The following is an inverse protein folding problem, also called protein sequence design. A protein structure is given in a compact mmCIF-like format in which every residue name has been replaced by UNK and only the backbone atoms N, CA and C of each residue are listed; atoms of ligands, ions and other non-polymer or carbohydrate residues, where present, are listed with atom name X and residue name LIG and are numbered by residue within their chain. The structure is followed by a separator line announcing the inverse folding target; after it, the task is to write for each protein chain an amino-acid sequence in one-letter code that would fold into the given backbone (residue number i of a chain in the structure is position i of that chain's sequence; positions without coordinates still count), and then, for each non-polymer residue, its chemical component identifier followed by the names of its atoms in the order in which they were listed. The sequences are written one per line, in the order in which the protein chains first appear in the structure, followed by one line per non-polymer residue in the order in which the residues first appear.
data_IF_633881780713
#
_entry.id   IF_633881780713
#
_cell.length_a   1.000
_cell.length_b   1.000
_cell.length_c   1.000
_cell.angle_alpha   90.00
_cell.angle_beta   90.00
_cell.angle_gamma   90.00
#
_symmetry.space_group_name_H-M   'P 1'
#
loop_
_entity.id
_entity.type
_entity.pdbx_description
1 polymer ?
#
# COMPACT_ATOMS: atom_id res chain seq x y z
N UNK A 1 0.58 -5.27 16.91
CA UNK A 1 -0.55 -6.34 16.24
C UNK A 1 -1.68 -6.65 16.92
N UNK A 2 -1.60 -6.72 17.71
CA UNK A 2 -3.34 -6.99 18.94
C UNK A 2 -4.18 -5.87 18.64
N UNK A 3 -4.07 -4.58 18.67
CA UNK A 3 -4.97 -3.47 18.17
C UNK A 3 -5.28 -3.15 16.85
N UNK A 4 -4.25 -3.32 15.99
CA UNK A 4 -4.82 -3.34 14.16
C UNK A 4 -5.61 -4.64 14.22
N UNK A 5 -5.27 -5.91 14.69
CA UNK A 5 -6.14 -6.88 14.65
C UNK A 5 -7.82 -6.91 15.04
N UNK A 6 -7.79 -6.52 16.57
CA UNK A 6 -9.09 -5.81 17.03
C UNK A 6 -9.92 -4.71 16.25
N UNK A 7 -9.26 -3.86 15.58
CA UNK A 7 -9.78 -2.96 14.64
C UNK A 7 -10.34 -3.15 13.28
N UNK A 8 -9.41 -4.28 12.04
CA UNK A 8 -9.64 -5.12 11.30
C UNK A 8 -10.63 -6.33 11.36
N UNK A 9 -11.06 -6.53 12.76
CA UNK A 9 -11.99 -7.48 12.81
C UNK A 9 -11.40 -8.97 12.71
N UNK A 10 -12.53 -9.90 12.92
CA UNK A 10 -12.25 -11.39 12.62
C UNK A 10 -11.85 -12.00 11.39
N UNK A 11 -12.27 -11.20 10.38
CA UNK A 11 -12.63 -12.27 9.12
C UNK A 11 -11.79 -11.42 7.95
N UNK A 12 -11.37 -11.74 6.83
CA UNK A 12 -11.00 -10.59 5.85
C UNK A 12 -12.34 -10.32 5.30
N UNK A 13 -12.18 -8.79 4.80
CA UNK A 13 -13.49 -8.14 4.23
C UNK A 13 -13.26 -6.67 4.10
N UNK A 14 -13.92 -6.15 3.30
CA UNK A 14 -13.53 -4.76 2.66
C UNK A 14 -12.95 -5.17 1.03
N UNK A 15 -12.92 -3.89 0.10
CA UNK A 15 -12.39 -4.04 -1.08
C UNK A 15 -11.72 -4.79 -1.30
N UNK A 16 -11.63 -5.36 -2.64
CA UNK A 16 -10.57 -6.28 -3.10
C UNK A 16 -9.41 -5.30 -3.65
N UNK A 17 -8.37 -5.79 -2.82
CA UNK A 17 -7.13 -4.75 -2.97
C UNK A 17 -6.04 -5.44 -3.16
N UNK A 18 -5.47 -4.57 -4.40
CA UNK A 18 -4.07 -4.87 -5.19
C UNK A 18 -2.54 -3.62 -4.67
N UNK A 19 -1.74 -4.60 -4.43
CA UNK A 19 -0.50 -3.86 -3.64
C UNK A 19 0.59 -3.79 -4.88
N UNK A 20 1.03 -2.37 -5.70
CA UNK A 20 2.04 -2.82 -6.69
C UNK A 20 2.80 -1.74 -6.13
N UNK A 21 4.10 -1.78 -7.00
CA UNK A 21 5.58 -1.46 -6.76
C UNK A 21 6.29 -2.15 -5.55
N UNK A 22 5.51 -3.35 -5.30
CA UNK A 22 6.58 -3.34 -4.35
C UNK A 22 8.31 -3.65 -4.31
N UNK A 23 9.02 -3.71 -3.53
CA UNK A 23 10.59 -3.88 -3.77
C UNK A 23 10.68 -5.13 -3.80
N UNK A 24 11.60 -5.52 -4.80
CA UNK A 24 11.40 -7.04 -5.09
C UNK A 24 13.12 -6.89 -6.05
N UNK A 25 13.92 -6.95 -5.37
CA UNK A 25 15.37 -6.82 -6.11
C UNK A 25 15.87 -5.72 -6.85
N UNK A 26 15.32 -4.40 -6.32
CA UNK A 26 15.33 -2.97 -6.41
C UNK A 26 14.36 -2.76 -6.64
N UNK A 27 14.14 -1.79 -7.43
CA UNK A 27 12.96 -0.24 -7.58
C UNK A 27 12.14 -1.15 -9.00
N UNK A 28 10.98 -1.17 -8.24
CA UNK A 28 9.66 -1.52 -9.66
C UNK A 28 8.81 -1.23 -10.26
N UNK A 29 8.32 -1.41 -11.06
CA UNK A 29 6.98 -1.09 -11.37
C UNK A 29 5.37 -1.54 -10.82
N UNK A 30 4.19 -0.99 -11.15
CA UNK A 30 3.11 -1.07 -10.94
C UNK A 30 2.50 -2.79 -11.00
N UNK A 31 2.97 -3.40 -12.02
CA UNK A 31 3.34 -5.19 -11.95
C UNK A 31 3.87 -6.02 -10.72
N UNK A 32 4.93 -5.16 -9.96
CA UNK A 32 5.02 -5.71 -9.29
C UNK A 32 4.55 -5.70 -7.92
N UNK A 33 4.75 -6.99 -7.57
CA UNK A 33 3.54 -7.41 -6.03
C UNK A 33 3.29 -8.74 -5.69
N UNK A 34 2.88 -9.01 -4.14
CA UNK A 34 2.85 -10.00 -3.50
C UNK A 34 1.76 -10.62 -2.83
N UNK A 35 1.93 -12.06 -2.92
CA UNK A 35 1.03 -12.81 -2.07
C UNK A 35 1.65 -12.70 -0.67
N UNK A 36 0.67 -12.94 0.47
CA UNK A 36 0.94 -12.81 1.73
C UNK A 36 1.47 -12.03 2.29
N UNK A 37 1.05 -10.33 1.64
CA UNK A 37 2.09 -9.08 2.19
C UNK A 37 1.29 -9.15 4.12
N UNK A 38 2.73 -9.32 4.90
CA UNK A 38 2.16 -8.60 6.30
C UNK A 38 1.26 -7.66 6.93
N UNK A 39 2.03 -6.55 6.20
CA UNK A 39 1.24 -5.52 5.93
C UNK A 39 -0.33 -5.74 6.02
N UNK A 40 -1.18 -6.22 4.74
CA UNK A 40 -2.48 -6.64 4.45
C UNK A 40 -2.99 -7.59 5.19
N UNK A 41 -2.40 -8.39 5.60
CA UNK A 41 -2.57 -9.54 6.05
C UNK A 41 -2.80 -9.60 8.00
N UNK A 42 -2.08 -8.28 8.32
CA UNK A 42 -2.20 -7.56 9.63
C UNK A 42 -3.43 -7.18 9.88
N UNK A 43 -3.85 -6.59 9.00
CA UNK A 43 -5.17 -5.71 8.99
C UNK A 43 -5.94 -6.77 8.01
N UNK A 44 -6.36 -7.75 7.67
CA UNK A 44 -7.21 -8.29 7.33
C UNK A 44 -7.98 -8.31 5.92
N UNK A 45 -6.86 -7.22 4.69
CA UNK A 45 -7.25 -7.18 3.65
C UNK A 45 -7.47 -8.11 2.83
N UNK A 46 -8.45 -8.18 1.93
CA UNK A 46 -8.23 -8.66 0.71
C UNK A 46 -7.87 -9.04 0.21
N UNK A 47 -6.68 -9.28 -0.20
CA UNK A 47 -5.59 -9.16 -1.20
C UNK A 47 -5.60 -9.96 -2.23
N UNK A 48 -5.95 -9.70 -3.69
CA UNK A 48 -6.33 -9.99 -4.86
C UNK A 48 -5.49 -11.07 -5.04
N UNK A 49 -4.07 -11.20 -4.70
CA UNK A 49 -3.14 -12.21 -5.20
C UNK A 49 -2.59 -13.32 -4.28
N UNK A 50 -3.70 -13.69 -2.81
CA UNK A 50 -3.77 -14.45 -2.11
C UNK A 50 -4.15 -15.77 -2.91
N UNK A 51 -5.14 -15.83 -3.62
CA UNK A 51 -5.52 -17.15 -4.60
C UNK A 51 -4.55 -17.54 -5.77
N UNK A 52 -4.01 -16.49 -6.04
CA UNK A 52 -3.08 -16.52 -7.75
C UNK A 52 -1.70 -17.60 -7.80
N UNK A 53 -1.48 -17.03 -6.88
CA UNK A 53 0.00 -17.71 -6.64
C UNK A 53 0.79 -18.16 -5.31
N UNK A 54 1.40 -19.15 -5.53
CA UNK A 54 2.42 -19.46 -3.93
C UNK A 54 3.99 -19.42 -4.14
N UNK A 55 3.95 -17.94 -4.95
CA UNK A 55 5.35 -17.54 -5.14
C UNK A 55 5.65 -16.07 -3.92
N UNK A 56 6.51 -15.81 -3.43
CA UNK A 56 6.72 -14.78 -2.63
C UNK A 56 6.78 -13.34 -3.18
N UNK A 57 6.72 -13.43 -4.24
CA UNK A 57 6.88 -11.84 -5.18
C UNK A 57 7.25 -12.24 -6.55
N UNK A 58 6.10 -11.25 -7.13
CA UNK A 58 6.07 -11.78 -8.71
C UNK A 58 5.56 -10.29 -10.01
N UNK A 59 6.07 -10.28 -10.58
CA UNK A 59 5.75 -9.28 -11.86
C UNK A 59 4.89 -10.04 -12.63
N UNK A 60 3.95 -9.72 -12.08
CA UNK A 60 2.77 -9.68 -12.95
C UNK A 60 2.27 -9.05 -14.43
N UNK A 61 1.37 -9.75 -15.04
CA UNK A 61 1.20 -9.85 -16.79
C UNK A 61 0.48 -8.23 -16.66
N UNK A 62 0.17 -7.26 -17.44
CA UNK A 62 -0.66 -6.02 -17.65
C UNK A 62 -1.91 -6.96 -17.98
N UNK A 63 -2.33 -8.36 -18.51
CA UNK A 63 -3.33 -8.56 -19.15
C UNK A 63 -4.75 -9.31 -18.26
N UNK A 64 -3.17 -10.15 -16.55
CA UNK A 64 -3.61 -10.55 -15.57
C UNK A 64 -4.47 -9.56 -14.66
N UNK A 65 -3.50 -8.22 -14.78
CA UNK A 65 -3.85 -7.60 -13.39
C UNK A 65 -5.49 -6.18 -14.22
N UNK A 66 -5.29 -6.34 -15.47
CA UNK A 66 -6.74 -6.34 -15.87
C UNK A 66 -7.78 -7.25 -15.64
N UNK A 67 -7.54 -8.25 -16.15
CA UNK A 67 -8.67 -9.56 -15.65
C UNK A 67 -8.99 -9.24 -14.26
N UNK A 68 -8.14 -9.38 -13.36
CA UNK A 68 -8.59 -9.27 -11.52
C UNK A 68 -9.13 -7.47 -11.59
N UNK A 69 -8.91 -6.78 -12.06
CA UNK A 69 -9.78 -5.33 -11.99
C UNK A 69 -9.89 -5.31 -10.54
N UNK A 70 -9.17 -4.99 -9.73
CA UNK A 70 -8.75 -4.44 -8.17
C UNK A 70 -9.90 -3.45 -7.76
N UNK A 71 -10.55 -3.07 -7.05
CA UNK A 71 -11.58 -2.13 -6.29
C UNK A 71 -10.86 -1.13 -5.74
N UNK A 72 -9.51 -1.54 -5.11
CA UNK A 72 -8.21 -0.53 -4.66
C UNK A 72 -7.49 -0.92 -4.81
N UNK A 73 -6.13 0.13 -5.53
CA UNK A 73 -4.25 -0.10 -6.00
C UNK A 73 -3.95 1.18 -4.60
N UNK A 74 -3.27 -0.22 -4.00
CA UNK A 74 -2.31 0.39 -3.04
C UNK A 74 -0.76 0.69 -3.99
N UNK A 75 -0.06 1.86 -3.90
CA UNK A 75 1.04 1.47 -4.76
C UNK A 75 2.39 2.20 -3.23
N UNK A 76 3.40 1.26 -3.54
CA UNK A 76 4.37 1.46 -2.80
C UNK A 76 5.53 2.50 -3.26
N UNK A 77 5.76 3.49 -2.83
CA UNK A 77 6.31 4.74 -3.13
C UNK A 77 8.06 4.15 -3.18
N UNK A 78 8.15 3.03 -2.97
CA UNK A 78 10.05 2.37 -3.11
C UNK A 78 9.61 2.28 -4.97
N UNK A 79 8.53 2.13 -5.53
CA UNK A 79 8.06 2.02 -6.90
C UNK A 79 8.11 2.74 -7.64
N UNK A 80 7.57 4.60 -7.09
CA UNK A 80 7.44 5.29 -7.80
C UNK A 80 8.04 6.31 -8.74
N UNK A 81 9.13 6.20 -9.13
CA UNK A 81 9.71 6.27 -10.26
C UNK A 81 9.76 5.05 -11.34
N UNK A 82 9.61 4.02 -11.35
CA UNK A 82 8.94 3.25 -12.21
C UNK A 82 7.71 3.50 -12.60
N UNK A 83 6.61 3.64 -11.80
CA UNK A 83 5.18 3.76 -11.90
C UNK A 83 4.87 5.02 -12.84
N UNK A 84 5.42 6.21 -12.05
CA UNK A 84 5.26 7.47 -12.91
C UNK A 84 5.40 7.20 -14.53
N UNK A 85 6.77 6.91 -14.91
CA UNK A 85 7.46 6.42 -15.98
C UNK A 85 6.71 5.45 -16.69
N UNK A 86 6.11 4.28 -16.28
CA UNK A 86 4.94 3.32 -16.87
C UNK A 86 4.01 4.04 -17.35
N UNK A 87 3.20 5.05 -16.40
CA UNK A 87 1.87 5.71 -16.40
C UNK A 87 2.20 6.56 -17.86
N UNK A 88 3.28 7.42 -17.85
CA UNK A 88 3.69 8.16 -19.24
C UNK A 88 3.94 7.41 -20.54
N UNK A 89 4.12 5.98 -20.72
CA UNK A 89 4.74 5.43 -21.28
C UNK A 89 3.34 4.54 -22.05
N UNK A 90 2.63 4.59 -20.88
CA UNK A 90 1.42 3.72 -21.24
C UNK A 90 -0.32 3.90 -20.44
N UNK A 91 -0.52 5.07 -20.49
CA UNK A 91 -1.49 5.75 -19.84
C UNK A 91 -2.61 4.74 -20.02
N UNK A 92 -3.09 3.92 -21.68
CA UNK A 92 -4.28 3.62 -21.45
C UNK A 92 -4.24 2.63 -20.94
N UNK A 93 -3.50 1.90 -20.41
CA UNK A 93 -3.16 0.36 -19.45
C UNK A 93 -3.94 0.65 -18.09
N UNK A 94 -3.24 2.31 -17.48
CA UNK A 94 -3.63 2.81 -16.21
C UNK A 94 -5.47 3.37 -16.30
N UNK A 95 -6.22 3.77 -17.98
CA UNK A 95 -7.07 4.13 -17.66
C UNK A 95 -8.04 2.98 -17.96
N UNK A 96 -7.70 1.63 -17.64
CA UNK A 96 -8.25 0.52 -18.11
C UNK A 96 -8.96 0.02 -16.88
N UNK A 97 -7.97 0.08 -15.66
CA UNK A 97 -7.78 -0.43 -14.21
C UNK A 97 -8.96 0.66 -13.39
N UNK A 98 -10.73 -0.19 -13.29
CA UNK A 98 -11.46 0.58 -12.27
C UNK A 98 -10.89 1.49 -11.26
N UNK A 99 -9.95 1.19 -10.41
CA UNK A 99 -9.44 1.70 -9.07
C UNK A 99 -8.53 3.09 -9.83
N UNK A 100 -8.62 2.94 -10.76
CA UNK A 100 -7.69 4.13 -10.99
C UNK A 100 -8.13 5.58 -12.02
N UNK A 101 -10.00 5.07 -12.41
CA UNK A 101 -10.86 5.71 -13.11
C UNK A 101 -11.37 6.59 -12.28
N UNK A 102 -11.66 5.72 -10.50
CA UNK A 102 -12.82 6.13 -9.38
C UNK A 102 -11.70 6.82 -8.50
N UNK A 103 -10.39 7.17 -8.71
CA UNK A 103 -9.62 7.41 -8.14
C UNK A 103 -9.41 6.90 -6.76
N UNK A 104 -9.90 5.59 -6.52
CA UNK A 104 -9.37 4.47 -5.41
C UNK A 104 -7.81 4.28 -5.74
N UNK A 105 -6.97 4.84 -5.98
CA UNK A 105 -5.29 4.57 -5.79
C UNK A 105 -4.92 5.53 -4.56
N UNK A 106 -4.00 4.90 -3.80
CA UNK A 106 -3.21 5.21 -2.53
C UNK A 106 -2.42 4.90 -2.16
N UNK A 107 -0.87 6.06 -1.92
CA UNK A 107 0.10 5.81 -2.00
C UNK A 107 0.44 5.53 -0.27
N UNK A 108 1.36 4.38 -0.43
CA UNK A 108 1.94 4.20 1.19
C UNK A 108 3.55 4.18 1.08
N UNK A 109 4.53 4.52 2.08
CA UNK A 109 5.57 4.80 2.56
C UNK A 109 6.41 3.69 2.41
N UNK A 110 7.83 3.62 1.77
CA UNK A 110 8.74 2.28 1.48
C UNK A 110 8.68 2.15 3.02
N UNK A 111 8.23 0.61 3.23
CA UNK A 111 8.48 0.08 4.43
C UNK A 111 9.62 -0.86 4.02
N UNK A 112 9.75 -1.37 2.57
CA UNK A 112 11.04 -2.22 2.80
C UNK A 112 12.09 -1.90 2.21
N UNK A 113 13.51 -1.98 2.35
CA UNK A 113 14.58 -1.90 1.70
C UNK A 113 15.38 -3.04 1.43
N UNK A 114 16.10 -2.95 2.22
CA UNK A 114 17.02 -4.69 2.50
C UNK A 114 16.57 -5.38 3.70
N UNK A 115 15.59 -4.83 4.22
CA UNK A 115 14.47 -5.60 5.76
C UNK A 115 13.53 -4.68 6.00
N UNK A 116 12.72 -5.01 6.78
CA UNK A 116 11.29 -4.40 6.68
C UNK A 116 11.92 -2.96 8.30
N UNK A 117 11.44 -1.75 7.75
CA UNK A 117 11.07 -0.97 8.60
C UNK A 117 9.73 -1.08 9.38
N UNK A 118 10.47 -1.00 10.69
CA UNK A 118 8.75 -1.65 11.17
C UNK A 118 8.06 -0.51 12.16
N UNK A 119 8.42 0.48 12.02
CA UNK A 119 7.79 1.76 12.13
C UNK A 119 7.01 2.13 11.35
N UNK A 120 7.75 2.60 10.25
CA UNK A 120 7.20 2.67 8.93
C UNK A 120 5.98 1.68 8.77
N UNK A 121 5.91 0.30 8.86
CA UNK A 121 5.34 -0.53 8.29
C UNK A 121 4.29 -0.64 9.11
N UNK A 122 4.21 -0.48 10.51
CA UNK A 122 3.30 -0.13 11.87
C UNK A 122 2.56 1.11 10.89
N UNK A 123 2.86 2.17 10.40
CA UNK A 123 2.04 3.45 10.13
C UNK A 123 1.26 3.04 8.99
N UNK A 124 1.68 2.58 7.80
CA UNK A 124 1.45 1.60 6.79
C UNK A 124 0.07 0.97 7.25
N UNK A 125 -0.04 0.20 7.95
CA UNK A 125 -0.85 -0.49 8.56
C UNK A 125 -2.39 -0.07 8.99
N UNK A 126 -1.79 1.17 9.87
CA UNK A 126 -2.80 2.35 10.15
C UNK A 126 -3.56 2.72 8.94
N UNK A 127 -2.72 3.63 7.78
CA UNK A 127 -3.24 3.69 7.17
C UNK A 127 -4.26 2.62 6.09
N UNK A 128 -3.82 1.56 6.14
CA UNK A 128 -4.72 0.73 5.14
C UNK A 128 -5.77 0.12 5.97
N UNK A 129 -5.72 0.51 6.88
CA UNK A 129 -6.77 -0.39 7.65
C UNK A 129 -8.05 0.67 7.81
N UNK A 130 -7.73 2.21 7.93
CA UNK A 130 -8.12 3.20 7.78
C UNK A 130 -9.02 3.30 6.54
N UNK A 131 -8.38 2.88 5.10
CA UNK A 131 -9.09 3.01 4.21
C UNK A 131 -9.87 1.58 3.53
N UNK A 132 -9.47 0.16 4.26
CA UNK A 132 -10.26 -0.87 4.21
C UNK A 132 -11.43 -1.35 4.97
N UNK A 133 -11.10 -0.83 6.02
CA UNK A 133 -12.14 -0.57 7.88
C UNK A 133 -12.06 0.29 8.47
N UNK A 134 -13.10 1.36 8.00
CA UNK A 134 -13.29 2.62 8.34
C UNK A 134 -13.74 2.79 9.36
N UNK A 135 -15.41 1.82 9.51
CA UNK A 135 -15.27 1.59 11.08
C UNK A 135 -14.20 1.43 12.29
N UNK A 136 -13.79 0.43 11.97
CA UNK A 136 -12.69 0.22 13.13
C UNK A 136 -11.59 1.07 13.48
N UNK A 137 -11.27 1.96 12.29
CA UNK A 137 -10.16 2.97 12.60
C UNK A 137 -10.97 4.70 12.06
N UNK A 138 -12.06 5.11 13.02
CA UNK A 138 -12.52 6.01 12.47
C UNK A 138 -12.10 7.35 14.02
N UNK A 139 -11.43 7.21 15.12
CA UNK A 139 -10.18 7.40 15.90
C UNK A 139 -8.83 7.83 15.51
N UNK A 140 -8.68 7.00 14.19
CA UNK A 140 -7.10 7.63 14.12
C UNK A 140 -6.73 8.53 13.13
N UNK A 141 -6.16 9.45 13.58
CA UNK A 141 -5.44 10.22 12.87
C UNK A 141 -4.05 9.85 12.71
N UNK A 142 -3.43 10.02 11.19
CA UNK A 142 -2.62 9.37 10.46
C UNK A 142 -1.33 10.07 10.98
N UNK A 143 -1.25 11.57 11.01
CA UNK A 143 -0.59 12.21 11.90
C UNK A 143 0.22 12.32 13.11
N UNK A 144 -0.93 11.87 13.61
CA UNK A 144 -0.98 11.62 15.02
C UNK A 144 -0.34 10.57 15.88
N UNK A 145 -0.64 9.31 14.85
CA UNK A 145 -0.37 8.23 14.81
C UNK A 145 1.21 8.14 14.52
N UNK A 146 1.38 8.61 13.23
CA UNK A 146 3.13 8.77 12.76
C UNK A 146 3.94 9.64 13.94
N UNK A 147 3.82 10.55 14.78
CA UNK A 147 4.09 10.96 15.66
C UNK A 147 4.56 10.03 16.79
N UNK A 148 3.13 9.07 17.10
CA UNK A 148 3.58 8.53 18.39
C UNK A 148 4.13 7.34 17.99
N UNK A 149 4.45 6.71 16.80
CA UNK A 149 5.20 5.45 16.53
C UNK A 149 6.39 6.02 16.24
N UNK A 150 6.87 7.05 15.52
CA UNK A 150 8.33 7.49 15.65
C UNK A 150 9.00 7.82 16.43
N UNK A 151 8.58 8.50 17.78
CA UNK A 151 9.03 8.59 18.81
C UNK A 151 8.58 7.63 19.92
N UNK A 152 8.12 6.37 19.06
CA UNK A 152 8.39 5.02 20.12
C UNK A 152 9.84 4.71 19.62
N UNK A 153 9.52 4.22 18.36
CA UNK A 153 10.88 3.29 18.14
C UNK A 153 12.18 4.06 17.75
N UNK A 154 12.07 5.75 17.33
CA UNK A 154 13.43 6.08 16.68
C UNK A 154 13.90 7.26 18.01
N UNK A 155 12.62 7.60 19.17
CA UNK A 155 13.47 8.35 19.74
C UNK A 155 12.56 9.94 19.66
N UNK A 156 12.26 10.07 18.33
CA UNK A 156 11.84 11.78 18.16
C UNK A 156 11.05 11.76 17.07
N UNK A 157 9.94 12.51 16.92
CA UNK A 157 9.25 12.39 15.53
C UNK A 157 10.58 12.53 14.30
N UNK A 158 9.90 12.02 13.30
CA UNK A 158 11.11 12.08 12.15
C UNK A 158 9.47 12.47 10.67
N UNK A 159 8.90 12.28 11.25
CA UNK A 159 7.60 12.11 10.02
C UNK A 159 7.67 13.35 9.15
N UNK A 160 7.66 14.15 9.78
CA UNK A 160 7.95 15.92 8.93
C UNK A 160 8.99 15.92 7.60
N UNK A 161 10.12 15.20 8.21
CA UNK A 161 11.58 14.87 7.31
C UNK A 161 10.93 14.53 6.45
N UNK A 162 10.41 13.00 6.84
CA UNK A 162 9.88 12.07 5.81
C UNK A 162 8.87 12.00 4.78
N UNK A 163 7.78 13.28 5.53
CA UNK A 163 6.54 13.99 4.09
C UNK A 163 7.43 14.51 3.23
N UNK A 164 8.46 15.14 3.67
CA UNK A 164 9.63 16.22 2.72
C UNK A 164 10.13 15.18 1.19
N UNK A 165 10.73 13.90 1.37
CA UNK A 165 10.86 13.05 0.84
C UNK A 165 9.78 12.49 0.11
N UNK A 166 8.39 12.56 0.73
CA UNK A 166 7.47 11.48 0.36
C UNK A 166 6.17 12.19 0.37
N UNK A 167 6.21 13.42 -0.09
CA UNK A 167 4.82 14.20 -0.30
C UNK A 167 3.98 13.84 -0.70
N UNK A 168 3.44 12.19 -1.43
CA UNK A 168 2.47 11.43 -2.00
C UNK A 168 2.12 10.58 -0.73
N UNK A 169 2.42 9.89 0.42
CA UNK A 169 2.22 9.06 1.17
C UNK A 169 1.33 9.48 2.18
N UNK A 170 0.27 8.40 1.92
CA UNK A 170 -0.25 8.68 3.05
C UNK A 170 -1.84 9.86 2.19
N UNK A 171 -1.81 10.09 0.70
CA UNK A 171 -3.03 10.39 -0.20
C UNK A 171 -3.37 9.51 -1.12
N UNK A 172 -4.38 9.95 -1.61
CA UNK A 172 -4.94 9.51 -2.99
C UNK A 172 -3.65 9.59 -4.32
N UNK A 173 -3.56 8.93 -4.91
CA UNK A 173 -2.20 8.99 -5.75
C UNK A 173 -2.57 9.47 -7.05
N UNK A 174 -1.89 10.96 -7.31
CA UNK A 174 -2.54 11.74 -8.29
C UNK A 174 -1.40 11.50 -9.80
N UNK A 175 -2.53 11.28 -10.92
CA UNK A 175 -1.00 11.59 -12.23
C UNK A 175 -0.97 13.24 -12.29
N UNK A 176 0.09 13.38 -12.19
CA UNK A 176 0.84 15.26 -12.53
C UNK A 176 2.02 14.58 -13.54
#
# INVERSE_FOLDING_TARGET
QNDLQKRAGGAISGPRVYMGGCSFRGEQGILSTKEHVDLLDTVKVNNVMNDLTKEKGMILDKEKLLEIDPELILLDLSGKKRILGELEKDPRFFDSLTAFQQGETYAIMPYFTYGMNFDTALLDMYYIGKLTHPDGFTDIDIEAKAKEIYTLFVGKNVYDELRQVYPEAFKKFQRK
#
